data_IF_007634518877
#
_entry.id   IF_007634518877
#
_cell.length_a   1.000
_cell.length_b   1.000
_cell.length_c   1.000
_cell.angle_alpha   90.00
_cell.angle_beta   90.00
_cell.angle_gamma   90.00
#
_symmetry.space_group_name_H-M   'P 1'
#
loop_
_entity.id
_entity.type
_entity.pdbx_description
1 polymer ?
#
# COMPACT_ATOMS: atom_id res chain seq x y z
N UNK A 1 13.28 9.22 3.87
CA UNK A 1 13.30 7.96 3.43
C UNK A 1 12.99 7.68 2.04
N UNK A 2 12.34 8.91 1.51
CA UNK A 2 11.88 8.94 0.52
C UNK A 2 13.07 8.32 -1.35
N UNK A 3 14.44 8.74 -0.86
CA UNK A 3 15.18 8.71 -2.24
C UNK A 3 14.90 7.02 -2.15
N UNK A 4 14.52 5.87 -1.29
CA UNK A 4 15.14 4.14 -1.46
C UNK A 4 13.76 3.93 -1.72
N UNK A 5 12.84 4.37 -1.40
CA UNK A 5 11.72 3.58 -1.49
C UNK A 5 10.92 3.28 -3.17
N UNK A 6 11.25 4.01 -3.82
CA UNK A 6 11.20 4.14 -5.91
C UNK A 6 11.65 2.72 -6.27
N UNK A 7 13.16 2.38 -5.47
CA UNK A 7 13.90 1.28 -5.83
C UNK A 7 13.45 -0.08 -5.93
N UNK A 8 13.05 -0.32 -4.09
CA UNK A 8 12.61 -1.25 -3.65
C UNK A 8 11.22 -1.39 -4.33
N UNK A 9 10.57 -0.62 -5.24
CA UNK A 9 8.90 -0.95 -5.86
C UNK A 9 8.83 -1.65 -7.31
N UNK A 10 8.36 -2.65 -7.27
CA UNK A 10 8.13 -3.57 -8.23
C UNK A 10 7.21 -3.19 -9.63
N UNK A 11 6.04 -2.67 -8.95
CA UNK A 11 4.87 -1.88 -9.85
C UNK A 11 4.32 -1.73 -8.86
N UNK A 12 3.11 -0.59 -9.99
CA UNK A 12 1.97 0.08 -8.87
C UNK A 12 0.94 -0.38 -10.56
N UNK A 13 -0.65 -0.83 -10.32
CA UNK A 13 -1.15 -1.00 -11.15
C UNK A 13 -3.13 -0.65 -10.37
N UNK A 14 -3.26 0.09 -11.89
CA UNK A 14 -4.66 0.08 -11.61
C UNK A 14 -5.20 -0.63 -12.42
N UNK A 15 -6.55 -1.49 -11.65
CA UNK A 15 -7.35 -2.13 -13.09
C UNK A 15 -8.22 -2.37 -12.71
N UNK A 16 -9.82 -2.38 -13.70
CA UNK A 16 -11.12 -3.10 -13.30
C UNK A 16 -11.00 -4.41 -13.79
N UNK A 17 -11.79 -5.17 -13.25
CA UNK A 17 -11.90 -6.68 -13.90
C UNK A 17 -11.33 -7.27 -15.33
N UNK A 18 -11.41 -6.68 -16.28
CA UNK A 18 -10.58 -7.65 -17.05
C UNK A 18 -9.17 -6.49 -18.23
N UNK A 19 -9.55 -4.98 -17.39
CA UNK A 19 -8.76 -4.28 -18.11
C UNK A 19 -7.88 -3.73 -16.62
N UNK A 20 -6.36 -3.92 -17.11
CA UNK A 20 -5.42 -2.20 -16.76
C UNK A 20 -5.74 -1.20 -17.43
N UNK A 21 -6.03 -0.13 -16.34
CA UNK A 21 -6.22 1.14 -16.67
C UNK A 21 -5.07 1.99 -16.82
N UNK A 22 -4.12 1.83 -15.84
CA UNK A 22 -2.94 1.92 -15.56
C UNK A 22 -1.66 1.20 -15.02
N UNK A 23 -0.49 1.29 -15.39
CA UNK A 23 0.93 0.37 -15.06
C UNK A 23 1.80 1.53 -14.79
N UNK A 24 2.74 1.49 -13.22
CA UNK A 24 3.73 2.25 -13.38
C UNK A 24 4.45 1.13 -13.25
N UNK A 25 6.01 1.40 -13.80
CA UNK A 25 7.10 0.51 -13.25
C UNK A 25 8.14 1.21 -13.03
N UNK A 26 9.52 1.16 -12.54
CA UNK A 26 10.57 1.37 -12.57
C UNK A 26 11.32 1.38 -13.92
N UNK A 27 11.98 2.32 -14.51
CA UNK A 27 12.43 2.78 -15.88
C UNK A 27 13.34 1.53 -16.45
N UNK A 28 13.69 0.61 -15.21
CA UNK A 28 14.65 -0.29 -15.72
C UNK A 28 13.98 -1.81 -15.49
N UNK A 29 12.56 -1.87 -15.22
CA UNK A 29 12.02 -3.39 -15.17
C UNK A 29 10.90 -3.48 -16.74
N UNK A 30 11.36 -4.38 -17.15
CA UNK A 30 11.00 -5.09 -17.71
C UNK A 30 10.14 -6.45 -17.91
N UNK A 31 10.12 -6.69 -16.63
CA UNK A 31 9.16 -7.62 -16.11
C UNK A 31 7.34 -7.45 -15.83
N UNK A 32 6.89 -8.58 -16.25
CA UNK A 32 5.22 -8.22 -16.44
C UNK A 32 4.98 -8.74 -15.31
N UNK A 33 3.76 -8.53 -14.88
CA UNK A 33 3.12 -8.66 -13.22
C UNK A 33 2.06 -8.90 -13.32
N UNK A 34 1.27 -9.26 -14.67
CA UNK A 34 -0.17 -9.56 -14.92
C UNK A 34 -0.40 -10.87 -14.20
N UNK A 35 0.57 -12.26 -14.04
CA UNK A 35 -0.09 -13.03 -12.97
C UNK A 35 0.01 -12.44 -11.72
N UNK A 36 0.74 -11.77 -11.12
CA UNK A 36 0.69 -11.43 -9.56
C UNK A 36 -0.78 -10.77 -9.88
N UNK A 37 -0.91 -9.68 -10.66
CA UNK A 37 -2.74 -8.61 -10.69
C UNK A 37 -3.81 -10.10 -11.11
N UNK A 38 -3.35 -10.75 -11.88
CA UNK A 38 -5.14 -11.62 -12.08
C UNK A 38 -5.14 -12.52 -10.88
N UNK A 39 -4.00 -13.26 -9.79
CA UNK A 39 -4.62 -13.72 -8.54
C UNK A 39 -5.29 -12.67 -7.55
N UNK A 40 -5.10 -11.47 -7.36
CA UNK A 40 -5.86 -10.43 -6.75
C UNK A 40 -7.39 -10.67 -7.59
N UNK A 41 -7.56 -10.38 -8.49
CA UNK A 41 -8.32 -9.77 -9.03
C UNK A 41 -9.83 -10.70 -8.83
N UNK A 42 -9.53 -11.66 -8.33
CA UNK A 42 -10.58 -12.96 -7.48
C UNK A 42 -11.37 -12.38 -6.22
N UNK A 43 -10.11 -11.37 -5.71
CA UNK A 43 -10.87 -10.75 -4.65
C UNK A 43 -12.07 -9.91 -4.59
N UNK A 44 -13.44 -9.61 -4.68
CA UNK A 44 -13.86 -8.72 -3.85
C UNK A 44 -14.40 -8.00 -3.24
N UNK A 45 -13.86 -8.32 -1.98
CA UNK A 45 -14.38 -7.80 -1.12
C UNK A 45 -13.44 -6.14 -1.38
N UNK A 46 -14.36 -5.14 -0.63
CA UNK A 46 -13.82 -3.42 -1.06
C UNK A 46 -13.37 -3.00 0.64
N UNK A 47 -13.08 -1.93 -0.16
CA UNK A 47 -12.18 -1.05 1.37
C UNK A 47 -11.48 -1.54 2.25
N UNK A 48 -10.99 -2.72 2.50
CA UNK A 48 -9.86 -3.58 3.26
C UNK A 48 -8.80 -3.61 2.32
N UNK A 49 -7.61 -3.41 3.30
CA UNK A 49 -6.19 -3.80 2.53
C UNK A 49 -5.95 -5.50 2.77
N UNK A 50 -5.59 -5.81 1.79
CA UNK A 50 -4.83 -7.11 1.55
C UNK A 50 -3.43 -7.22 1.46
N UNK A 51 -3.04 -8.16 2.42
CA UNK A 51 -1.68 -8.03 2.08
C UNK A 51 -1.02 -9.64 1.57
N UNK A 52 -0.22 -10.17 0.75
CA UNK A 52 -0.16 -11.35 0.28
C UNK A 52 1.52 -11.38 -0.39
N UNK A 53 2.37 -12.06 0.60
CA UNK A 53 3.65 -12.80 0.23
C UNK A 53 3.71 -13.54 -0.65
N UNK A 54 4.67 -13.37 -1.64
CA UNK A 54 5.06 -13.94 -2.74
C UNK A 54 6.68 -14.41 -2.48
N UNK A 55 7.10 -14.50 -1.22
CA UNK A 55 8.50 -15.36 -1.17
C UNK A 55 9.45 -13.98 -1.92
N UNK A 56 9.71 -14.01 -3.03
CA UNK A 56 10.40 -12.92 -3.52
C UNK A 56 10.07 -11.27 -3.74
N UNK A 57 9.19 -11.38 -3.28
CA UNK A 57 7.71 -9.81 -3.52
C UNK A 57 6.82 -10.08 -2.51
N UNK A 58 6.33 -8.53 -1.89
CA UNK A 58 5.27 -8.54 -1.27
C UNK A 58 4.10 -7.68 -1.91
N UNK A 59 3.00 -8.13 -1.98
CA UNK A 59 1.81 -7.91 -2.99
C UNK A 59 0.61 -6.69 -1.60
N UNK A 60 0.20 -5.59 -1.64
CA UNK A 60 -0.83 -5.20 -1.26
C UNK A 60 -1.67 -4.67 -2.27
N UNK A 61 -2.97 -4.81 -1.74
CA UNK A 61 -4.10 -4.34 -2.82
C UNK A 61 -5.05 -4.19 -1.79
N UNK A 62 -5.65 -3.04 -2.15
CA UNK A 62 -7.53 -2.42 -1.97
C UNK A 62 -7.99 -2.45 -3.68
N UNK A 63 -9.67 -3.30 -3.04
CA UNK A 63 -10.55 -2.60 -3.93
C UNK A 63 -11.66 -1.67 -3.88
N UNK A 64 -12.08 -0.71 -4.56
CA UNK A 64 -12.27 0.68 -4.16
C UNK A 64 -13.43 0.91 -5.67
N UNK A 65 -14.83 0.75 -4.91
CA UNK A 65 -15.88 0.29 -6.33
C UNK A 65 -15.26 -0.92 -7.03
N UNK A 66 -15.16 -0.34 -8.41
CA UNK A 66 -15.47 -1.14 -9.24
C UNK A 66 -13.69 -0.74 -9.47
N UNK A 67 -12.70 -0.25 -9.07
CA UNK A 67 -11.07 -0.63 -9.52
C UNK A 67 -10.47 -0.80 -8.34
N UNK A 68 -9.31 -1.60 -8.68
CA UNK A 68 -8.43 -2.25 -7.93
C UNK A 68 -7.10 -1.69 -8.19
N UNK A 69 -6.67 -1.15 -7.20
CA UNK A 69 -5.37 -0.74 -6.59
C UNK A 69 -3.85 -1.81 -6.04
N UNK A 70 -2.91 -1.99 -6.99
CA UNK A 70 -2.14 -3.24 -6.42
C UNK A 70 -0.83 -2.93 -6.33
N UNK A 71 -0.24 -2.65 -5.27
CA UNK A 71 1.62 -2.57 -4.93
C UNK A 71 2.12 -3.87 -5.39
N UNK A 72 3.17 -3.69 -5.68
CA UNK A 72 4.52 -5.04 -5.57
C UNK A 72 5.33 -3.88 -5.24
N UNK A 73 5.99 -4.85 -3.77
CA UNK A 73 7.59 -4.60 -3.66
C UNK A 73 8.58 -5.40 -2.92
N UNK A 74 9.57 -5.11 -2.73
CA UNK A 74 10.54 -5.41 -2.01
C UNK A 74 9.85 -6.38 0.07
N UNK A 75 10.61 -7.13 -0.17
CA UNK A 75 10.37 -8.17 1.48
C UNK A 75 10.22 -7.60 2.25
N UNK A 76 11.39 -6.30 2.62
CA UNK A 76 12.12 -5.48 3.55
C UNK A 76 10.94 -3.98 3.82
N UNK A 77 10.19 -3.55 2.84
CA UNK A 77 9.20 -2.92 2.77
C UNK A 77 8.28 -3.08 3.61
N UNK A 78 7.91 -2.27 4.55
CA UNK A 78 6.39 -2.23 5.65
C UNK A 78 5.12 -2.27 4.58
N UNK A 79 4.29 -2.74 5.06
CA UNK A 79 2.70 -2.92 4.17
C UNK A 79 2.52 -1.51 4.63
N UNK A 80 2.18 -0.85 6.08
CA UNK A 80 1.98 0.75 5.95
C UNK A 80 1.84 1.80 4.96
N UNK A 81 3.62 1.69 4.51
CA UNK A 81 4.22 2.68 3.88
C UNK A 81 3.07 2.11 2.24
N UNK A 82 3.24 0.53 1.69
CA UNK A 82 2.53 0.33 0.77
C UNK A 82 0.99 0.29 0.69
N UNK A 83 0.12 0.46 1.58
CA UNK A 83 -0.76 0.80 2.04
C UNK A 83 -0.88 2.58 1.70
N UNK A 84 0.03 3.36 2.37
CA UNK A 84 -0.04 5.12 2.10
C UNK A 84 0.11 5.44 0.84
N UNK A 85 0.56 4.46 0.30
CA UNK A 85 0.75 4.87 -1.42
C UNK A 85 -0.34 4.94 -2.31
N UNK A 86 -0.70 3.67 -2.04
CA UNK A 86 -2.23 3.12 -2.72
C UNK A 86 -3.44 4.51 -1.95
N UNK A 87 -3.79 4.87 -0.94
CA UNK A 87 -4.43 5.47 -0.55
C UNK A 87 -4.20 6.71 -1.31
N UNK A 88 -2.92 7.00 -1.38
CA UNK A 88 -3.14 8.36 -1.80
C UNK A 88 -2.89 8.30 -3.80
N UNK A 89 -2.81 7.54 -4.16
CA UNK A 89 -2.76 7.30 -4.87
C UNK A 89 -4.58 7.18 -5.96
N UNK A 90 -5.04 6.57 -5.14
CA UNK A 90 -6.54 6.40 -5.20
C UNK A 90 -7.68 7.89 -4.76
N UNK A 91 -7.14 8.50 -4.34
CA UNK A 91 -7.49 9.64 -4.02
C UNK A 91 -6.98 10.85 -5.30
N UNK A 92 -5.46 10.87 -5.84
CA UNK A 92 -5.26 11.27 -6.69
C UNK A 92 -5.89 10.96 -8.13
N UNK A 93 -6.24 9.90 -8.02
CA UNK A 93 -6.32 8.98 -9.25
C UNK A 93 -8.52 9.86 -9.80
N UNK A 94 -8.99 9.99 -8.48
CA UNK A 94 -10.54 10.17 -8.32
C UNK A 94 -10.36 11.85 -8.62
N UNK A 95 -9.33 12.49 -8.44
CA UNK A 95 -9.06 13.95 -8.08
C UNK A 95 -9.29 14.39 -9.98
N UNK A 96 -8.41 13.21 -10.72
CA UNK A 96 -8.18 14.01 -12.17
C UNK A 96 -9.34 13.32 -12.79
N UNK A 97 -10.26 12.20 -12.21
CA UNK A 97 -10.86 11.50 -13.31
C UNK A 97 -12.02 11.32 -12.45
N UNK A 98 -13.55 11.58 -13.36
CA UNK A 98 -14.61 10.86 -12.97
C UNK A 98 -14.80 9.47 -13.54
N UNK A 99 -14.41 8.69 -12.93
CA UNK A 99 -14.23 7.59 -13.46
C UNK A 99 -15.86 6.51 -13.63
N UNK A 100 -16.70 7.43 -12.93
CA UNK A 100 -18.01 6.67 -12.98
C UNK A 100 -18.20 7.46 -14.69
N UNK A 101 -18.22 8.59 -15.18
CA UNK A 101 -18.43 8.94 -16.27
C UNK A 101 -17.74 8.55 -17.34
N UNK A 102 -16.32 8.57 -17.24
CA UNK A 102 -15.46 7.97 -18.17
C UNK A 102 -15.81 6.76 -18.80
N UNK A 103 -16.52 5.67 -18.00
CA UNK A 103 -17.13 4.38 -17.91
C UNK A 103 -18.62 4.25 -18.73
N UNK A 104 -18.76 5.18 -18.70
CA UNK A 104 -20.82 5.50 -18.78
C UNK A 104 -20.46 5.49 -20.21
N UNK A 105 -19.24 6.00 -21.44
CA UNK A 105 -19.30 6.23 -22.42
C UNK A 105 -19.01 5.28 -23.41
N UNK A 106 -18.45 3.75 -22.37
CA UNK A 106 -18.54 2.58 -23.20
C UNK A 106 -17.11 2.12 -23.99
N UNK A 107 -16.32 3.12 -24.70
CA UNK A 107 -15.01 2.92 -24.77
C UNK A 107 -14.18 3.89 -24.40
N UNK A 108 -13.52 3.41 -23.30
CA UNK A 108 -12.51 4.07 -22.73
C UNK A 108 -11.11 3.33 -23.20
N UNK A 109 -10.47 3.95 -23.61
CA UNK A 109 -8.57 3.77 -24.22
C UNK A 109 -7.79 3.38 -22.89
N UNK A 110 -7.14 2.86 -22.70
CA UNK A 110 -6.27 2.83 -20.94
C UNK A 110 -5.21 4.42 -21.45
N UNK A 111 -4.62 4.65 -22.69
CA UNK A 111 -4.02 5.85 -23.18
C UNK A 111 -4.53 7.24 -22.55
N UNK A 112 -6.06 7.32 -22.08
CA UNK A 112 -5.99 8.84 -21.08
C UNK A 112 -5.61 8.57 -19.82
N UNK A 113 -4.92 7.24 -18.88
CA UNK A 113 -4.41 7.22 -17.88
C UNK A 113 -2.75 7.83 -18.39
N UNK A 114 -2.43 7.57 -19.25
CA UNK A 114 -0.65 7.29 -19.36
C UNK A 114 0.15 8.57 -18.38
N UNK A 115 -0.59 9.83 -18.16
CA UNK A 115 -0.09 11.14 -17.99
C UNK A 115 0.20 10.86 -16.26
N UNK A 116 -0.74 9.81 -15.71
CA UNK A 116 -0.24 9.75 -14.52
C UNK A 116 0.43 9.13 -13.99
N UNK A 117 1.37 9.05 -14.60
CA UNK A 117 3.20 8.42 -14.28
C UNK A 117 3.52 9.71 -13.64
N UNK A 118 3.20 10.51 -13.57
CA UNK A 118 3.87 12.03 -13.44
C UNK A 118 3.29 11.45 -11.73
N UNK A 119 2.29 12.07 -11.31
CA UNK A 119 1.41 11.53 -10.03
C UNK A 119 1.68 10.94 -9.41
N UNK A 120 1.95 9.72 -10.06
CA UNK A 120 2.75 8.18 -8.92
C UNK A 120 3.84 8.48 -8.83
N UNK A 121 5.15 9.38 -9.57
CA UNK A 121 6.53 10.02 -9.15
C UNK A 121 6.56 10.49 -7.95
N UNK A 122 5.59 11.79 -7.97
CA UNK A 122 5.20 12.43 -6.75
C UNK A 122 4.77 12.32 -5.55
N UNK A 123 3.86 11.30 -5.54
CA UNK A 123 3.44 10.36 -4.46
C UNK A 123 4.29 9.70 -4.32
N UNK A 124 5.44 8.77 -4.84
CA UNK A 124 6.42 7.79 -4.06
C UNK A 124 7.46 8.80 -3.51
N UNK A 125 8.06 9.94 -4.31
CA UNK A 125 8.97 11.19 -3.90
C UNK A 125 8.15 11.46 -2.26
N UNK A 126 7.12 12.05 -1.91
CA UNK A 126 6.06 12.64 -0.96
C UNK A 126 5.94 11.61 -0.15
N UNK A 127 6.11 10.02 -0.05
CA UNK A 127 5.44 9.51 1.02
C UNK A 127 5.92 9.55 2.45
N UNK A 128 6.98 10.26 2.81
CA UNK A 128 7.46 10.71 4.34
C UNK A 128 6.15 11.37 4.76
N UNK A 129 5.35 12.55 3.73
CA UNK A 129 3.94 13.22 4.55
C UNK A 129 3.27 12.44 4.88
N UNK A 130 3.07 11.04 4.36
CA UNK A 130 1.74 10.21 4.65
C UNK A 130 2.11 8.87 5.59
N UNK A 131 3.40 8.91 6.01
CA UNK A 131 3.81 8.36 7.23
C UNK A 131 3.94 8.93 8.33
N UNK A 132 4.27 8.27 9.45
CA UNK A 132 4.85 8.60 10.76
C UNK A 132 5.59 7.58 11.28
N UNK A 133 7.15 7.97 11.50
CA UNK A 133 7.97 6.68 11.74
C UNK A 133 7.78 6.75 13.43
N UNK A 134 7.55 5.63 13.95
CA UNK A 134 7.28 5.25 15.27
C UNK A 134 8.64 4.30 15.80
N UNK A 135 8.93 3.98 17.21
CA UNK A 135 10.26 3.09 17.49
C UNK A 135 9.40 2.25 18.66
N UNK A 136 9.75 0.79 18.17
CA UNK A 136 8.80 -0.05 18.53
C UNK A 136 9.98 -1.24 19.11
N UNK A 137 10.11 -1.52 20.45
CA UNK A 137 10.78 -2.52 21.36
C UNK A 137 10.20 -3.82 20.75
N UNK A 138 10.90 -4.65 19.95
CA UNK A 138 10.99 -6.22 19.87
C UNK A 138 11.70 -7.00 21.03
N UNK A 139 11.21 -7.51 21.80
CA UNK A 139 11.52 -8.52 23.04
C UNK A 139 12.24 -9.45 23.00
N UNK A 140 12.20 -10.57 21.82
CA UNK A 140 12.40 -11.38 21.15
C UNK A 140 13.85 -10.90 20.57
N UNK A 141 14.28 -10.09 19.47
CA UNK A 141 15.45 -9.65 19.06
C UNK A 141 16.19 -8.57 19.78
N UNK A 142 15.58 -8.07 21.24
CA UNK A 142 16.05 -6.92 21.89
C UNK A 142 16.82 -5.70 21.51
N UNK A 143 15.92 -5.17 20.65
CA UNK A 143 15.92 -4.44 19.40
C UNK A 143 15.02 -3.24 19.62
N UNK A 144 14.83 -1.89 19.70
CA UNK A 144 14.06 -1.17 19.37
C UNK A 144 14.61 -0.97 17.41
N UNK A 145 13.12 -1.32 16.88
CA UNK A 145 13.26 -0.95 15.17
C UNK A 145 11.85 -0.11 14.94
N UNK A 146 12.15 0.82 13.88
CA UNK A 146 11.25 1.53 13.15
C UNK A 146 10.08 0.71 12.26
N UNK A 147 8.76 1.10 13.04
CA UNK A 147 7.88 1.49 12.84
C UNK A 147 7.57 2.42 11.81
N UNK A 148 6.72 2.24 10.66
CA UNK A 148 6.01 3.51 10.08
C UNK A 148 4.66 3.24 9.97
N UNK A 149 3.58 4.08 10.61
CA UNK A 149 2.97 4.09 10.52
C UNK A 149 1.70 4.77 9.26
N UNK A 150 0.91 4.70 8.63
CA UNK A 150 0.00 5.49 7.87
C UNK A 150 -0.77 6.40 8.34
N UNK A 151 -0.69 7.75 8.33
CA UNK A 151 -1.57 9.06 9.39
C UNK A 151 -2.60 8.71 9.34
N UNK A 152 -3.36 8.49 8.14
CA UNK A 152 -4.47 8.12 7.95
C UNK A 152 -5.53 7.28 8.67
N UNK A 153 -4.39 6.09 9.17
CA UNK A 153 -5.20 5.35 10.87
C UNK A 153 -5.74 5.98 11.98
N UNK A 154 -4.46 7.01 12.58
CA UNK A 154 -4.66 7.48 13.21
C UNK A 154 -5.96 8.51 13.35
N UNK A 155 -5.89 9.64 11.86
CA UNK A 155 -6.61 10.65 11.78
C UNK A 155 -8.59 10.15 11.21
N UNK A 156 -8.30 8.93 11.22
CA UNK A 156 -9.77 7.95 10.84
C UNK A 156 -10.23 7.23 12.16
N UNK A 157 -9.10 6.84 13.15
CA UNK A 157 -9.38 5.97 14.21
C UNK A 157 -10.77 6.77 15.02
N UNK A 158 -11.58 5.44 15.17
CA UNK A 158 -12.70 5.91 16.23
C UNK A 158 -12.47 5.88 17.73
N UNK A 159 -11.19 5.15 17.56
CA UNK A 159 -10.87 5.54 19.20
C UNK A 159 -9.62 4.44 19.89
N UNK A 160 -9.12 5.48 21.00
CA UNK A 160 -7.37 4.76 21.03
C UNK A 160 -6.88 4.32 21.99
N UNK A 161 -6.12 3.61 22.54
CA UNK A 161 -4.56 3.57 20.95
C UNK A 161 -5.50 2.44 19.76
N UNK A 162 -4.54 2.88 18.67
CA UNK A 162 -4.57 2.02 17.62
C UNK A 162 -3.84 0.93 17.89
N UNK A 163 -4.63 -0.61 17.74
CA UNK A 163 -3.79 -1.31 17.56
C UNK A 163 -3.21 -1.45 15.78
N UNK A 164 -1.81 -1.98 15.76
CA UNK A 164 -1.50 -2.13 14.86
C UNK A 164 -0.26 -3.07 14.87
N UNK A 165 -0.50 -4.22 13.84
CA UNK A 165 -0.09 -5.73 13.44
C UNK A 165 1.44 -5.10 12.69
N UNK A 166 2.58 -5.64 12.91
CA UNK A 166 3.88 -5.05 12.70
C UNK A 166 4.51 -6.65 12.72
N UNK A 167 5.39 -6.93 11.58
CA UNK A 167 6.00 -8.32 11.27
C UNK A 167 7.58 -7.46 10.90
N UNK A 168 8.39 -8.82 12.08
CA UNK A 168 9.88 -8.44 11.29
C UNK A 168 10.25 -9.64 11.90
N UNK A 169 11.21 -10.13 10.48
CA UNK A 169 11.82 -11.28 10.79
C UNK A 169 11.45 -12.52 11.46
N UNK A 170 9.75 -13.18 11.25
CA UNK A 170 9.46 -14.24 11.74
C UNK A 170 8.96 -13.73 13.21
N UNK A 171 8.51 -12.72 13.54
CA UNK A 171 8.00 -12.12 14.54
C UNK A 171 7.06 -11.47 14.26
N UNK A 172 6.09 -11.21 15.22
CA UNK A 172 4.43 -10.56 14.83
C UNK A 172 4.28 -9.78 16.07
N UNK A 173 4.39 -8.17 16.40
CA UNK A 173 3.88 -7.45 17.29
C UNK A 173 2.76 -6.37 17.21
N UNK A 174 1.88 -6.79 18.08
CA UNK A 174 0.69 -5.57 18.35
C UNK A 174 1.01 -4.90 19.01
N UNK A 175 0.92 -3.21 18.38
CA UNK A 175 1.70 -2.38 18.74
C UNK A 175 0.00 -1.21 18.73
N UNK A 176 0.31 -0.87 19.97
CA UNK A 176 -0.55 0.08 20.29
C UNK A 176 -0.24 1.37 20.24
N UNK A 177 -1.02 2.04 19.55
CA UNK A 177 -0.43 3.70 19.00
C UNK A 177 -1.69 4.27 19.18
N UNK A 178 -1.22 5.81 19.67
CA UNK A 178 -2.26 7.04 20.31
C UNK A 178 -2.13 7.75 19.42
N UNK A 179 -2.94 8.65 19.31
CA UNK A 179 -3.31 9.89 18.63
C UNK A 179 -1.89 10.84 18.34
N UNK A 180 -1.02 10.51 19.27
CA UNK A 180 0.29 11.66 18.83
C UNK A 180 1.32 10.54 18.56
N UNK A 181 0.82 9.51 17.87
CA UNK A 181 2.13 8.33 17.47
C UNK A 181 2.72 8.00 18.21
N UNK A 182 2.22 8.08 19.84
CA UNK A 182 3.02 7.06 21.12
C UNK A 182 3.18 5.61 20.83
N UNK A 183 3.92 4.87 20.97
CA UNK A 183 3.47 3.30 21.34
C UNK A 183 3.34 3.38 22.63
N UNK A 184 2.13 2.50 23.10
CA UNK A 184 1.51 2.76 24.49
C UNK A 184 1.78 0.98 25.22
N UNK A 185 2.28 0.43 24.00
CA UNK A 185 1.99 -0.90 24.36
C UNK A 185 2.62 -2.05 23.39
N UNK A 186 2.93 -2.94 23.37
CA UNK A 186 4.08 -3.76 22.40
C UNK A 186 3.20 -5.40 23.21
N UNK A 187 2.86 -6.34 22.30
CA UNK A 187 2.97 -7.48 22.44
C UNK A 187 3.09 -8.54 21.58
N UNK A 188 3.77 -9.36 21.59
CA UNK A 188 4.31 -10.73 20.97
C UNK A 188 2.59 -11.29 20.35
N UNK A 189 3.16 -11.92 19.24
CA UNK A 189 1.64 -12.27 18.91
C UNK A 189 2.11 -13.44 17.85
N UNK A 190 0.81 -14.52 18.41
CA UNK A 190 0.89 -15.75 17.02
C UNK A 190 0.11 -15.45 16.15
N UNK A 191 0.83 -15.03 14.81
CA UNK A 191 -0.09 -14.98 13.35
C UNK A 191 -0.47 -16.54 13.34
N UNK A 192 -1.59 -16.77 13.53
CA UNK A 192 -2.15 -17.55 12.66
C UNK A 192 -2.62 -16.98 11.23
N UNK A 193 -2.47 -17.74 10.32
CA UNK A 193 -2.98 -17.56 8.88
C UNK A 193 -3.17 -18.96 7.95
#
# INVERSE_FOLDING_TARGET
MSNNIQNKLHFINISKEEMTLFEWKPPRSFKSYILDVNIVKENTTQDIFFHLNKGNMKLVYIRKGILLYTIGADQDVQYQILEALLEQIDKKFHEIWDIEVIFSYGNVSSNIFKDFTTHVNQIIEDVDDFIQKVDVYCRVCKKTLPLYVKKSIIEKAISFPVPLVFTHKGHALVTYIDQNFVVRGVELVNITG
#
